data_IF_384402820290
#
_entry.id   IF_384402820290
#
_cell.length_a   1.000
_cell.length_b   1.000
_cell.length_c   1.000
_cell.angle_alpha   90.00
_cell.angle_beta   90.00
_cell.angle_gamma   90.00
#
_symmetry.space_group_name_H-M   'P 1'
#
loop_
_entity.id
_entity.type
_entity.pdbx_description
1 polymer ?
#
# COMPACT_ATOMS: atom_id res chain seq x y z
N UNK A 1 17.24 7.56 7.58
CA UNK A 1 16.11 7.58 7.79
C UNK A 1 15.88 7.58 9.25
N UNK A 2 14.86 8.22 10.23
CA UNK A 2 14.75 7.45 11.37
C UNK A 2 13.60 6.65 11.91
N UNK A 3 13.43 5.46 12.29
CA UNK A 3 12.79 4.67 12.37
C UNK A 3 12.14 4.39 13.48
N UNK A 4 11.83 5.80 14.29
CA UNK A 4 11.68 6.13 15.98
C UNK A 4 10.71 7.05 16.33
N UNK A 5 9.87 7.20 17.15
CA UNK A 5 8.50 7.87 17.87
C UNK A 5 8.93 7.89 19.14
N UNK A 6 8.11 9.31 19.80
CA UNK A 6 8.13 9.21 21.24
C UNK A 6 6.40 9.40 21.12
N UNK A 7 5.72 8.64 21.62
CA UNK A 7 4.33 8.36 22.17
C UNK A 7 4.20 8.26 23.65
N UNK A 8 3.16 9.13 24.09
CA UNK A 8 2.95 8.21 25.73
C UNK A 8 4.37 8.47 26.62
N UNK A 9 5.39 9.13 26.50
CA UNK A 9 6.63 9.09 27.29
C UNK A 9 7.27 7.69 27.09
N UNK A 10 6.92 7.02 25.82
CA UNK A 10 7.56 5.59 25.49
C UNK A 10 8.26 6.10 24.43
N UNK A 11 9.27 5.43 23.89
CA UNK A 11 9.82 5.23 22.98
C UNK A 11 9.90 4.20 22.13
N UNK A 12 9.18 4.16 20.86
CA UNK A 12 9.08 3.50 19.80
C UNK A 12 10.23 3.14 18.76
N UNK A 13 10.76 2.41 18.52
CA UNK A 13 11.98 1.93 17.52
C UNK A 13 11.75 0.91 16.82
N UNK A 14 11.72 0.81 15.36
CA UNK A 14 11.57 -0.62 14.40
C UNK A 14 13.11 -0.41 13.52
N UNK A 15 13.29 -1.84 13.31
CA UNK A 15 14.56 -1.79 12.57
C UNK A 15 14.39 -1.68 11.28
N UNK A 16 13.31 -1.19 10.78
CA UNK A 16 13.20 -1.68 9.04
C UNK A 16 11.75 -1.26 8.57
N UNK A 17 11.76 -0.86 7.01
CA UNK A 17 10.78 0.00 6.55
C UNK A 17 9.50 -1.27 6.29
N UNK A 18 9.66 -2.49 6.27
CA UNK A 18 9.40 -3.88 6.48
C UNK A 18 8.47 -3.67 7.84
N UNK A 19 9.36 -3.51 8.92
CA UNK A 19 8.45 -3.63 10.42
C UNK A 19 7.29 -2.34 10.65
N UNK A 20 7.87 -1.35 10.10
CA UNK A 20 6.71 -0.36 10.19
C UNK A 20 5.70 -0.58 9.20
N UNK A 21 6.21 -1.13 8.04
CA UNK A 21 4.47 -1.80 7.34
C UNK A 21 4.07 -2.57 7.86
N UNK A 22 4.23 -3.55 8.05
CA UNK A 22 3.44 -4.46 9.31
C UNK A 22 2.72 -4.33 10.71
N UNK A 23 3.68 -3.74 11.41
CA UNK A 23 2.73 -2.74 12.32
C UNK A 23 2.10 -1.69 12.16
N UNK A 24 2.05 -1.29 11.27
CA UNK A 24 1.23 0.24 10.59
C UNK A 24 -0.55 -0.73 10.60
N UNK A 25 -0.31 -1.93 10.23
CA UNK A 25 -1.48 -2.45 9.76
C UNK A 25 -2.49 -2.65 10.61
N UNK A 26 -3.72 -3.46 10.52
CA UNK A 26 -4.34 -3.93 10.94
C UNK A 26 -4.43 -4.92 12.10
N UNK A 27 -4.82 -5.08 13.12
CA UNK A 27 -4.84 -6.13 13.94
C UNK A 27 -5.33 -7.71 13.18
N UNK A 28 -4.51 -8.30 12.96
CA UNK A 28 -4.66 -9.83 12.24
C UNK A 28 -4.41 -11.04 13.22
N UNK A 29 -5.53 -11.46 13.94
CA UNK A 29 -4.99 -12.63 15.02
C UNK A 29 -3.52 -13.61 14.36
N UNK A 30 -3.64 -13.77 13.46
CA UNK A 30 -2.58 -14.81 12.84
C UNK A 30 -1.31 -14.05 12.79
N UNK A 31 -1.38 -12.72 12.48
CA UNK A 31 -0.53 -11.40 12.17
C UNK A 31 0.73 -11.23 13.53
N UNK A 32 -0.62 -10.91 14.54
CA UNK A 32 -0.39 -10.92 15.89
C UNK A 32 0.18 -11.97 17.01
N UNK A 33 -0.03 -13.47 16.45
CA UNK A 33 0.65 -14.80 16.81
C UNK A 33 1.89 -14.71 16.44
N UNK A 34 2.11 -14.37 15.44
CA UNK A 34 3.53 -14.73 14.66
C UNK A 34 4.39 -13.85 15.17
N UNK A 35 3.82 -12.58 15.59
CA UNK A 35 4.45 -11.24 16.00
C UNK A 35 5.13 -10.78 15.18
N UNK A 36 4.25 -10.32 13.74
CA UNK A 36 4.36 -9.59 13.06
C UNK A 36 4.03 -8.29 12.81
N UNK A 37 2.61 -8.30 13.74
CA UNK A 37 2.04 -7.30 13.83
C UNK A 37 2.49 -6.26 14.93
N UNK A 38 1.85 -5.53 15.36
CA UNK A 38 2.10 -4.56 16.56
C UNK A 38 1.39 -5.36 17.65
N UNK A 39 1.86 -5.27 18.82
CA UNK A 39 1.30 -5.92 20.01
C UNK A 39 0.60 -5.48 20.78
N UNK A 40 0.23 -3.44 20.90
CA UNK A 40 -0.67 -2.88 20.93
C UNK A 40 -0.58 -2.16 20.25
N UNK A 41 -2.13 -1.07 20.30
CA UNK A 41 -2.55 -0.19 19.71
C UNK A 41 -1.79 1.42 19.76
N UNK A 42 -1.14 1.23 20.65
CA UNK A 42 0.30 2.50 20.69
C UNK A 42 1.23 2.04 19.88
N UNK A 43 1.44 0.48 20.01
CA UNK A 43 2.69 0.43 19.08
C UNK A 43 2.47 0.72 17.57
N UNK A 44 0.90 0.32 17.11
CA UNK A 44 0.37 0.27 15.71
C UNK A 44 0.34 1.85 15.82
N UNK A 45 -0.07 2.55 16.81
CA UNK A 45 0.03 4.23 16.39
C UNK A 45 1.42 4.89 16.58
N UNK A 46 2.24 4.36 17.06
CA UNK A 46 4.03 5.06 16.37
C UNK A 46 4.26 4.54 15.69
N UNK A 47 3.98 3.49 15.33
CA UNK A 47 4.29 2.80 13.40
C UNK A 47 3.92 3.88 12.46
N UNK A 48 2.36 3.85 12.80
CA UNK A 48 1.57 4.98 11.69
C UNK A 48 2.40 6.24 12.01
N UNK A 49 2.46 6.87 12.83
CA UNK A 49 3.41 7.95 13.39
C UNK A 49 4.55 7.94 12.27
N UNK A 50 5.52 6.86 12.26
CA UNK A 50 6.98 6.87 12.10
C UNK A 50 6.57 6.38 10.13
N UNK A 51 5.53 5.84 9.91
CA UNK A 51 5.00 5.61 8.51
C UNK A 51 4.58 7.08 7.80
N UNK A 52 4.36 7.82 8.63
CA UNK A 52 3.50 9.33 7.87
C UNK A 52 4.87 10.02 7.34
N UNK A 53 5.72 9.66 7.37
CA UNK A 53 7.13 10.68 7.73
C UNK A 53 8.01 9.91 6.43
N UNK A 54 7.74 8.62 6.48
CA UNK A 54 8.94 7.57 5.40
C UNK A 54 8.36 8.29 3.60
N UNK A 55 9.48 8.75 3.31
CA UNK A 55 9.73 9.19 1.89
C UNK A 55 9.44 7.46 0.80
N UNK A 56 8.51 8.56 -0.29
CA UNK A 56 8.32 7.45 -1.27
C UNK A 56 9.33 6.68 -1.71
N UNK A 57 11.09 7.20 -1.70
CA UNK A 57 11.95 7.12 -1.75
C UNK A 57 12.29 5.93 -1.23
N UNK A 58 11.91 6.11 0.11
CA UNK A 58 12.85 5.16 1.08
C UNK A 58 12.09 4.05 0.66
N UNK A 59 10.78 3.50 0.83
CA UNK A 59 9.84 2.28 0.30
C UNK A 59 10.65 1.61 -0.62
N UNK A 60 10.45 2.07 -1.76
CA UNK A 60 11.06 2.17 -3.21
C UNK A 60 12.57 1.02 -3.13
N UNK A 61 13.06 1.92 -1.85
CA UNK A 61 14.43 1.47 -1.95
C UNK A 61 15.21 0.25 -1.09
N UNK A 62 13.88 -0.05 -0.10
CA UNK A 62 13.81 -1.13 0.64
C UNK A 62 12.33 -1.68 0.68
N UNK A 63 12.25 -2.56 -0.41
CA UNK A 63 11.20 -3.32 -0.63
C UNK A 63 10.65 -4.26 0.10
N UNK A 64 9.65 -4.61 0.65
CA UNK A 64 9.41 -5.91 1.16
C UNK A 64 9.64 -7.08 1.31
N UNK A 65 9.89 -7.45 -0.37
CA UNK A 65 10.71 -8.62 -0.42
C UNK A 65 11.98 -8.32 -1.73
N UNK A 66 13.12 -8.46 -1.59
CA UNK A 66 14.22 -7.96 -2.53
C UNK A 66 14.23 -8.29 -3.85
N UNK A 67 14.68 -7.18 -4.42
CA UNK A 67 14.04 -7.06 -6.14
C UNK A 67 14.71 -8.52 -6.42
N UNK A 68 16.01 -9.38 -5.98
CA UNK A 68 16.76 -10.03 -6.62
C UNK A 68 15.83 -11.47 -6.14
N UNK A 69 15.38 -11.46 -5.37
CA UNK A 69 14.65 -12.68 -4.56
C UNK A 69 13.20 -12.55 -5.20
N UNK A 70 12.75 -11.85 -6.07
CA UNK A 70 11.30 -11.96 -6.40
C UNK A 70 10.91 -11.46 -7.58
N UNK A 71 10.35 -12.43 -8.47
CA UNK A 71 9.73 -11.89 -10.06
C UNK A 71 8.87 -9.90 -10.12
N UNK A 72 7.83 -10.78 -9.23
CA UNK A 72 7.20 -9.76 -9.00
C UNK A 72 7.49 -8.34 -8.51
N UNK A 73 8.22 -8.61 -7.48
CA UNK A 73 8.78 -7.11 -7.18
C UNK A 73 9.85 -6.40 -8.57
N UNK A 74 10.25 -7.37 -9.37
CA UNK A 74 11.06 -6.97 -10.55
C UNK A 74 10.16 -6.37 -11.53
N UNK A 75 8.70 -7.08 -11.78
CA UNK A 75 7.88 -6.13 -12.60
C UNK A 75 7.65 -5.07 -11.74
N UNK A 76 7.01 -4.47 -10.57
CA UNK A 76 6.40 -3.69 -10.42
C UNK A 76 7.59 -2.43 -10.30
N UNK A 77 8.97 -2.76 -9.89
CA UNK A 77 9.62 -1.79 -9.91
C UNK A 77 10.41 -1.22 -11.46
N UNK A 78 10.33 -2.62 -12.57
CA UNK A 78 10.85 -2.19 -13.78
C UNK A 78 9.55 -1.65 -14.40
N UNK A 79 8.46 -1.16 -14.25
CA UNK A 79 7.50 -0.55 -15.09
C UNK A 79 7.28 0.74 -14.61
N UNK A 80 7.87 0.96 -13.35
CA UNK A 80 7.78 2.71 -13.15
C UNK A 80 8.08 3.66 -13.84
N UNK A 81 7.01 4.57 -13.82
CA UNK A 81 7.47 5.65 -14.77
C UNK A 81 8.05 6.59 -13.99
N UNK A 82 10.23 6.52 -14.65
CA UNK A 82 10.82 7.14 -13.94
C UNK A 82 10.89 8.70 -13.62
N UNK A 83 10.37 9.06 -14.73
CA UNK A 83 10.08 10.75 -14.93
C UNK A 83 9.08 11.18 -14.25
N UNK A 84 7.84 9.92 -13.90
CA UNK A 84 6.33 10.82 -12.86
C UNK A 84 7.52 10.51 -11.08
N UNK A 85 8.10 9.30 -11.04
CA UNK A 85 8.51 8.75 -9.96
C UNK A 85 9.63 10.23 -9.12
N UNK A 86 10.27 10.43 -10.50
CA UNK A 86 11.30 11.67 -9.80
C UNK A 86 10.40 12.87 -9.61
N UNK A 87 9.37 13.07 -9.93
CA UNK A 87 8.38 14.46 -9.14
C UNK A 87 7.71 14.22 -8.13
N UNK A 88 7.84 13.08 -7.39
CA UNK A 88 6.36 12.45 -5.91
C UNK A 88 7.96 11.67 -5.39
N UNK A 89 9.02 11.39 -5.42
CA UNK A 89 9.67 10.16 -4.51
C UNK A 89 10.35 11.02 -3.72
N UNK A 90 10.72 12.48 -3.20
CA UNK A 90 10.22 13.59 -1.91
C UNK A 90 9.38 13.53 -1.36
N UNK A 91 8.11 13.02 -1.73
CA UNK A 91 7.29 13.26 -0.73
C UNK A 91 6.98 12.02 0.34
N UNK A 92 6.64 12.72 1.41
CA UNK A 92 6.60 11.76 2.71
C UNK A 92 4.89 10.93 2.43
N UNK A 93 4.69 9.49 2.79
CA UNK A 93 3.64 9.34 2.63
C UNK A 93 2.46 9.66 3.75
N UNK A 94 2.61 10.59 4.17
CA UNK A 94 1.27 11.62 4.17
C UNK A 94 1.03 12.67 3.54
N UNK A 95 1.69 12.96 2.79
CA UNK A 95 1.68 13.99 1.62
C UNK A 95 0.96 13.05 0.56
N UNK A 96 1.61 11.98 0.25
CA UNK A 96 0.62 11.53 -0.75
C UNK A 96 -0.53 10.94 -0.10
N UNK A 97 -0.81 10.29 1.33
CA UNK A 97 -2.36 10.56 1.61
C UNK A 97 -3.26 11.73 1.46
N UNK A 98 -2.38 13.21 1.73
CA UNK A 98 -3.13 14.11 1.70
C UNK A 98 -3.54 14.65 0.16
N UNK A 99 -2.82 14.20 -1.04
CA UNK A 99 -2.67 14.48 -2.03
C UNK A 99 -3.73 13.73 -2.48
N UNK A 100 -4.21 12.28 -2.47
CA UNK A 100 -5.02 11.30 -3.09
C UNK A 100 -6.49 11.96 -2.16
N UNK A 101 -6.39 12.36 -0.82
CA UNK A 101 -7.60 12.54 -0.26
C UNK A 101 -8.16 14.18 -0.75
N UNK A 102 -7.27 15.20 -1.43
CA UNK A 102 -7.69 16.54 -1.47
C UNK A 102 -8.68 16.34 -2.22
N UNK A 103 -9.32 17.79 -2.39
CA UNK A 103 -10.64 17.07 -3.47
C UNK A 103 -10.32 18.22 -4.76
N UNK A 104 -9.35 18.97 -4.70
CA UNK A 104 -8.98 19.65 -5.82
C UNK A 104 -7.95 18.28 -7.19
N UNK A 105 -7.38 17.19 -5.95
CA UNK A 105 -6.85 16.44 -6.79
C UNK A 105 -8.09 15.49 -7.63
N UNK A 106 -7.56 15.10 -8.98
CA UNK A 106 -9.00 14.97 -9.85
C UNK A 106 -8.36 13.48 -10.03
N UNK A 107 -9.34 12.82 -11.09
CA UNK A 107 -8.81 11.05 -11.34
C UNK A 107 -8.00 10.88 -12.18
N UNK A 108 -7.58 12.39 -13.22
CA UNK A 108 -6.59 11.98 -14.18
C UNK A 108 -5.20 12.07 -13.65
N UNK A 109 -5.55 13.29 -12.63
CA UNK A 109 -4.24 13.58 -11.28
C UNK A 109 -3.53 11.76 -10.72
N UNK A 110 -4.35 11.39 -10.54
CA UNK A 110 -4.02 9.94 -9.61
C UNK A 110 -3.84 8.88 -10.81
N UNK A 111 -4.54 8.96 -11.57
CA UNK A 111 -3.80 8.19 -12.64
C UNK A 111 -2.51 8.27 -13.14
N UNK A 112 -1.88 9.62 -13.26
CA UNK A 112 -0.64 9.65 -13.88
C UNK A 112 0.27 9.35 -12.72
N UNK A 113 0.07 9.85 -11.52
CA UNK A 113 0.97 9.73 -10.54
C UNK A 113 1.18 8.13 -10.23
N UNK A 114 -0.07 7.45 -10.34
CA UNK A 114 -0.25 5.72 -9.73
C UNK A 114 1.50 5.21 -10.85
N UNK A 115 1.24 6.05 -12.09
CA UNK A 115 2.89 4.83 -12.72
C UNK A 115 3.71 5.62 -12.14
N UNK A 116 3.85 6.51 -11.54
CA UNK A 116 5.57 6.39 -10.43
C UNK A 116 5.35 5.88 -9.23
N UNK A 117 4.28 5.07 -8.54
CA UNK A 117 4.29 4.14 -7.71
C UNK A 117 4.44 2.50 -7.02
N UNK A 118 4.91 2.39 -6.57
CA UNK A 118 5.17 1.02 -6.52
C UNK A 118 3.51 0.65 -5.94
N UNK A 119 3.27 -0.45 -5.58
CA UNK A 119 2.17 -1.09 -5.03
C UNK A 119 2.42 -0.70 -3.43
N UNK A 120 3.51 -0.88 -2.95
CA UNK A 120 3.83 -1.08 -1.65
C UNK A 120 3.79 0.71 -1.19
N UNK A 121 3.25 1.68 -1.89
CA UNK A 121 3.23 3.17 -1.82
C UNK A 121 2.12 3.14 -1.55
N UNK A 122 0.87 2.66 -2.29
CA UNK A 122 -0.62 2.91 -1.94
C UNK A 122 -0.19 2.11 -1.28
N UNK A 123 -0.28 1.01 -0.74
CA UNK A 123 -0.52 0.00 0.64
C UNK A 123 0.00 0.68 1.96
N UNK A 124 0.61 1.86 1.87
CA UNK A 124 1.44 2.39 2.99
C UNK A 124 0.44 3.82 3.02
N UNK A 125 0.32 4.28 2.22
CA UNK A 125 -0.92 5.47 2.11
C UNK A 125 -1.91 5.15 2.69
N UNK A 126 -2.93 3.36 2.45
CA UNK A 126 -4.01 3.51 2.41
C UNK A 126 -3.79 3.16 4.55
N UNK A 127 -2.43 2.67 4.85
CA UNK A 127 -2.43 2.52 6.11
C UNK A 127 -2.72 3.71 7.39
N UNK A 128 -2.66 4.51 6.38
CA UNK A 128 -3.00 5.88 6.99
C UNK A 128 -4.22 5.99 7.08
N UNK A 129 -5.19 5.92 6.23
CA UNK A 129 -6.21 6.12 5.71
C UNK A 129 -7.54 5.67 7.20
N UNK A 130 -8.67 6.12 7.61
CA UNK A 130 -9.90 5.70 8.29
C UNK A 130 -10.79 4.82 6.96
N UNK A 131 -11.82 4.56 7.51
CA UNK A 131 -12.74 3.87 6.56
C UNK A 131 -13.26 4.97 5.47
N UNK A 132 -13.43 6.02 6.06
CA UNK A 132 -14.44 6.67 5.19
C UNK A 132 -13.09 7.80 4.17
N UNK A 133 -11.89 7.98 4.75
CA UNK A 133 -10.91 7.70 3.43
C UNK A 133 -10.67 6.91 2.72
N UNK A 134 -10.56 5.57 2.84
CA UNK A 134 -10.70 4.89 1.67
C UNK A 134 -12.12 4.90 0.85
N UNK A 135 -13.11 4.85 1.39
CA UNK A 135 -14.29 4.75 0.85
C UNK A 135 -14.26 6.76 -0.43
N UNK A 136 -13.71 7.25 0.38
CA UNK A 136 -13.60 8.63 -0.65
C UNK A 136 -12.69 8.65 -1.92
N UNK A 137 -11.24 7.77 -1.24
CA UNK A 137 -10.35 7.53 -2.36
C UNK A 137 -10.62 6.67 -4.12
N UNK A 138 -11.49 5.71 -2.87
CA UNK A 138 -12.04 4.39 -4.04
C UNK A 138 -13.70 4.95 -4.83
N UNK A 139 -14.19 5.98 -4.23
CA UNK A 139 -14.67 6.72 -5.29
C UNK A 139 -14.15 7.48 -6.57
N UNK A 140 -13.09 8.56 -6.22
CA UNK A 140 -12.10 9.01 -6.95
C UNK A 140 -11.31 8.11 -8.09
N UNK A 141 -10.90 7.28 -7.82
CA UNK A 141 -10.28 6.10 -8.57
C UNK A 141 -10.94 5.30 -9.15
N UNK A 142 -12.15 4.58 -9.04
CA UNK A 142 -13.07 4.02 -9.51
C UNK A 142 -13.33 3.48 -10.78
N UNK A 143 -12.32 4.37 -11.68
CA UNK A 143 -12.68 4.37 -13.22
C UNK A 143 -11.21 4.10 -13.81
N UNK A 144 -10.40 3.95 -12.64
CA UNK A 144 -8.47 4.10 -13.30
C UNK A 144 -8.69 2.32 -13.99
N UNK A 145 -8.01 2.64 -15.27
CA UNK A 145 -7.65 1.01 -16.04
C UNK A 145 -6.36 1.09 -15.58
N UNK A 146 -6.40 -0.66 -15.30
CA UNK A 146 -5.02 -1.17 -14.33
C UNK A 146 -4.87 -2.30 -15.57
N UNK A 147 -3.52 -3.20 -16.02
CA UNK A 147 -3.55 -4.17 -17.04
C UNK A 147 -4.71 -4.59 -17.87
N UNK A 148 -4.88 -3.23 -18.51
CA UNK A 148 -6.23 -3.48 -19.50
C UNK A 148 -7.77 -3.57 -19.22
N UNK A 149 -7.68 -3.97 -17.64
CA UNK A 149 -8.80 -3.79 -16.99
C UNK A 149 -9.34 -3.04 -16.17
N UNK A 150 -10.74 -2.46 -16.66
CA UNK A 150 -11.25 -1.04 -15.35
C UNK A 150 -12.01 -1.68 -14.59
N UNK A 151 -11.60 -0.85 -13.21
CA UNK A 151 -12.20 -1.31 -12.24
C UNK A 151 -13.53 -0.36 -11.86
N UNK A 152 -14.49 -0.51 -10.90
CA UNK A 152 -15.44 0.10 -10.40
C UNK A 152 -16.35 1.17 -11.40
N UNK A 153 -16.89 -0.10 -12.64
CA UNK A 153 -17.49 0.76 -13.60
C UNK A 153 -18.96 0.36 -12.92
N UNK A 154 -19.81 2.18 -13.57
CA UNK A 154 -20.80 2.06 -12.86
C UNK A 154 -21.61 0.74 -13.44
N UNK A 155 -23.24 0.24 -12.76
CA UNK A 155 -23.76 -0.85 -12.94
C UNK A 155 -22.89 -1.93 -13.54
N UNK A 156 -22.11 -1.98 -12.85
CA UNK A 156 -21.07 -3.51 -13.45
C UNK A 156 -20.88 -4.00 -11.85
N UNK A 157 -21.38 -5.41 -11.84
CA UNK A 157 -20.80 -6.43 -10.82
C UNK A 157 -19.53 -6.69 -11.38
N UNK A 158 -18.31 -7.02 -9.75
CA UNK A 158 -17.03 -7.16 -10.29
C UNK A 158 -17.51 -8.69 -9.34
N UNK A 159 -16.43 -10.00 -9.53
CA UNK A 159 -15.87 -10.87 -8.81
C UNK A 159 -14.68 -11.07 -8.21
N UNK A 160 -14.33 -11.31 -7.19
CA UNK A 160 -12.77 -11.42 -7.04
C UNK A 160 -12.90 -12.61 -6.47
N UNK A 161 -12.15 -13.82 -7.71
CA UNK A 161 -11.47 -14.68 -7.16
C UNK A 161 -10.23 -14.33 -6.87
N UNK A 162 -10.04 -15.65 -5.47
CA UNK A 162 -8.88 -15.39 -4.79
C UNK A 162 -8.72 -16.97 -4.32
N UNK A 163 -7.71 -17.46 -5.12
CA UNK A 163 -7.24 -18.89 -4.78
C UNK A 163 -6.34 -18.72 -3.57
N UNK A 164 -6.79 -19.69 -2.79
CA UNK A 164 -5.96 -19.63 -1.28
C UNK A 164 -5.09 -20.78 -1.09
N UNK A 165 -4.83 -21.43 -2.03
CA UNK A 165 -4.64 -23.32 -1.88
C UNK A 165 -3.27 -23.10 -2.58
N UNK A 166 -2.04 -24.29 -2.38
CA UNK A 166 -0.77 -24.09 -3.27
C UNK A 166 -1.25 -25.20 -4.00
N UNK A 167 -2.15 -26.05 -3.98
CA UNK A 167 -2.65 -27.32 -5.11
C UNK A 167 -3.61 -26.56 -6.26
N UNK A 168 -4.69 -25.52 -5.82
CA UNK A 168 -5.57 -24.74 -6.81
C UNK A 168 -4.92 -24.74 -8.25
N UNK A 169 -5.57 -25.62 -8.96
CA UNK A 169 -5.39 -25.82 -10.47
C UNK A 169 -6.08 -24.82 -11.15
N UNK A 170 -5.26 -25.02 -12.25
CA UNK A 170 -6.21 -23.89 -13.37
C UNK A 170 -7.30 -24.21 -13.64
N UNK A 171 -7.59 -25.63 -13.66
CA UNK A 171 -9.17 -25.91 -14.07
C UNK A 171 -10.12 -25.67 -12.83
N UNK A 172 -9.40 -25.92 -11.80
CA UNK A 172 -10.70 -25.42 -10.50
C UNK A 172 -10.61 -23.94 -10.46
N UNK A 173 -9.50 -23.12 -10.64
CA UNK A 173 -9.66 -21.63 -10.88
C UNK A 173 -10.95 -21.17 -12.21
N UNK A 174 -10.49 -21.53 -12.84
CA UNK A 174 -11.56 -21.58 -13.88
C UNK A 174 -12.98 -21.92 -13.27
N UNK A 175 -13.31 -23.25 -13.03
CA UNK A 175 -14.44 -23.28 -12.54
C UNK A 175 -15.47 -22.93 -11.74
N UNK A 176 -14.71 -22.10 -10.98
CA UNK A 176 -14.85 -21.15 -10.11
C UNK A 176 -15.17 -19.92 -10.19
N UNK A 177 -15.16 -19.48 -11.23
CA UNK A 177 -15.62 -18.13 -12.11
C UNK A 177 -17.00 -18.25 -12.93
N UNK A 178 -17.70 -19.74 -13.01
CA UNK A 178 -18.80 -19.55 -13.71
C UNK A 178 -19.58 -20.19 -12.00
#
# INVERSE_FOLDING_TARGET
MLLKTKLFDKIYSFSSVKEVLAKAGDLKSGEVLCGIAAQTEQERLAAKMVLSNILISDIRNNPVVPYEEDEVTRVIQDDLNEPIYNTIKNWTISELREYILDSKTTENDLKRIARGLSSECIAAASKLMGNMDLVYAARKIRNITHCNTTLGLPGRLASRLQPNHPNDDVNGIKTSLF
#
